data_IF_103800633701
#
_entry.id   IF_103800633701
#
_cell.length_a   1.000
_cell.length_b   1.000
_cell.length_c   1.000
_cell.angle_alpha   90.00
_cell.angle_beta   90.00
_cell.angle_gamma   90.00
#
_symmetry.space_group_name_H-M   'P 1'
#
loop_
_entity.id
_entity.type
_entity.pdbx_description
1 polymer ?
#
# COMPACT_ATOMS: atom_id res chain seq x y z
N UNK A 1 39.32 -4.18 -0.82
CA UNK A 1 39.19 -4.50 0.73
C UNK A 1 37.46 -4.11 0.57
N UNK A 2 37.09 -5.47 0.96
CA UNK A 2 35.79 -6.09 0.68
C UNK A 2 34.41 -5.07 1.25
N UNK A 3 33.59 -5.23 0.09
CA UNK A 3 32.11 -4.69 0.91
C UNK A 3 31.24 -4.70 2.46
N UNK A 4 30.54 -4.05 2.78
CA UNK A 4 29.62 -4.51 3.72
C UNK A 4 28.20 -3.60 3.72
N UNK A 5 27.35 -4.42 2.66
CA UNK A 5 26.25 -3.77 2.67
C UNK A 5 25.48 -3.78 3.71
N UNK A 6 24.74 -3.23 4.49
CA UNK A 6 24.41 -2.97 5.93
C UNK A 6 22.73 -2.74 5.06
N UNK A 7 22.07 -3.57 4.80
CA UNK A 7 20.64 -3.09 4.93
C UNK A 7 20.00 -3.79 6.80
N UNK A 8 20.03 -2.41 7.78
CA UNK A 8 19.37 -2.35 8.77
C UNK A 8 18.21 -2.63 8.65
N UNK A 9 17.21 -3.71 8.42
CA UNK A 9 15.64 -3.84 8.41
C UNK A 9 15.42 -3.21 9.88
N UNK A 10 14.73 -2.44 10.49
CA UNK A 10 14.41 -2.18 11.58
C UNK A 10 13.27 -3.69 12.03
N UNK A 11 13.88 -4.34 13.05
CA UNK A 11 12.40 -5.38 12.97
C UNK A 11 11.62 -4.86 14.71
N UNK A 12 10.57 -4.55 14.70
CA UNK A 12 9.76 -4.27 16.20
C UNK A 12 8.91 -5.32 16.53
N UNK A 13 9.34 -5.47 18.23
CA UNK A 13 8.46 -6.53 19.29
C UNK A 13 7.02 -6.58 18.78
N UNK A 14 6.44 -7.73 19.01
CA UNK A 14 5.28 -7.86 19.11
C UNK A 14 4.91 -8.71 20.41
N UNK A 15 3.91 -8.08 20.59
CA UNK A 15 3.47 -9.32 21.90
C UNK A 15 2.88 -10.79 21.58
N UNK A 16 3.76 -11.47 22.55
CA UNK A 16 3.23 -13.36 22.61
C UNK A 16 1.75 -13.77 22.90
N UNK A 17 0.86 -13.17 21.77
CA UNK A 17 -0.63 -13.62 22.06
C UNK A 17 -0.77 -14.48 20.69
N UNK A 18 -2.02 -14.87 20.46
CA UNK A 18 -2.33 -14.84 19.33
C UNK A 18 -2.73 -14.01 18.04
N UNK A 19 -1.92 -14.34 17.04
CA UNK A 19 -2.03 -12.74 16.32
C UNK A 19 -3.19 -13.26 14.75
N UNK A 20 -3.80 -12.15 14.24
CA UNK A 20 -4.41 -12.98 13.14
C UNK A 20 -3.47 -11.96 11.92
N UNK A 21 -3.17 -12.78 11.05
CA UNK A 21 -2.21 -12.20 10.30
C UNK A 21 -2.96 -12.29 8.31
N UNK A 22 -2.55 -11.79 7.97
CA UNK A 22 -3.24 -11.12 6.81
C UNK A 22 -2.60 -10.45 5.54
N UNK A 23 -2.54 -11.00 4.26
CA UNK A 23 -2.00 -9.71 3.05
C UNK A 23 -2.94 -9.33 2.28
N UNK A 24 -4.04 -9.97 2.30
CA UNK A 24 -4.97 -9.06 1.37
C UNK A 24 -5.36 -10.06 0.61
N UNK A 25 -4.73 -11.18 0.01
CA UNK A 25 -5.24 -11.77 -0.88
C UNK A 25 -5.24 -13.38 -0.76
N UNK A 26 -5.67 -14.16 -1.72
CA UNK A 26 -5.77 -15.68 -0.96
C UNK A 26 -4.61 -16.54 -1.15
N UNK A 27 -4.15 -17.75 -0.83
CA UNK A 27 -2.74 -18.34 -0.91
C UNK A 27 -1.75 -17.86 -0.02
N UNK A 28 -1.98 -17.30 1.19
CA UNK A 28 -1.04 -17.38 2.63
C UNK A 28 -0.84 -18.61 2.98
N UNK A 29 0.39 -18.38 3.30
CA UNK A 29 1.70 -19.78 3.65
C UNK A 29 2.39 -19.34 5.03
N UNK A 30 2.35 -20.23 6.08
CA UNK A 30 3.20 -19.66 7.02
C UNK A 30 4.48 -21.34 7.10
N UNK A 31 5.64 -21.09 7.08
CA UNK A 31 6.54 -21.84 7.48
C UNK A 31 7.24 -21.58 8.50
N UNK A 32 7.30 -22.68 9.56
CA UNK A 32 7.52 -23.03 11.37
C UNK A 32 9.11 -23.19 10.49
N UNK A 33 10.34 -22.71 11.05
CA UNK A 33 11.55 -22.74 11.09
C UNK A 33 12.21 -22.88 12.43
N UNK A 34 13.49 -23.92 12.40
CA UNK A 34 14.50 -24.21 13.07
C UNK A 34 14.95 -23.42 13.30
N UNK A 35 16.24 -24.08 14.06
CA UNK A 35 17.62 -23.20 14.70
C UNK A 35 18.38 -22.96 13.12
N UNK A 36 18.32 -24.27 12.04
CA UNK A 36 18.90 -24.04 11.20
C UNK A 36 18.33 -23.12 9.67
N UNK A 37 17.15 -22.53 9.62
CA UNK A 37 16.65 -21.49 9.38
C UNK A 37 15.56 -22.19 8.30
N UNK A 38 15.52 -23.46 8.62
CA UNK A 38 14.85 -24.56 7.85
C UNK A 38 13.09 -25.16 8.31
N UNK A 39 12.82 -25.97 7.28
CA UNK A 39 11.64 -26.96 8.43
C UNK A 39 11.69 -27.99 8.88
N UNK A 40 11.38 -28.64 9.68
CA UNK A 40 11.84 -29.79 10.32
C UNK A 40 10.99 -30.99 9.49
N UNK A 41 10.15 -31.08 8.04
CA UNK A 41 9.59 -31.42 7.50
C UNK A 41 8.56 -31.04 6.87
N UNK A 42 7.61 -31.33 6.45
CA UNK A 42 6.46 -30.66 5.34
C UNK A 42 5.32 -30.18 6.62
N UNK A 43 5.17 -31.36 7.68
CA UNK A 43 4.35 -30.81 9.04
C UNK A 43 4.40 -29.32 9.55
N UNK A 44 5.46 -28.72 9.02
CA UNK A 44 5.94 -27.15 9.54
C UNK A 44 5.12 -26.09 8.53
N UNK A 45 4.52 -26.43 6.95
CA UNK A 45 4.12 -25.68 6.54
C UNK A 45 2.91 -25.44 6.59
N UNK A 46 1.95 -24.40 6.76
CA UNK A 46 0.79 -24.59 7.01
C UNK A 46 0.27 -23.60 5.85
N UNK A 47 -1.08 -24.07 4.74
CA UNK A 47 -1.43 -23.40 3.67
C UNK A 47 -2.63 -24.13 3.79
N UNK A 48 -3.71 -23.64 2.32
CA UNK A 48 -4.90 -24.28 2.40
C UNK A 48 -5.09 -26.04 2.36
N UNK A 49 -4.12 -26.09 2.30
CA UNK A 49 -3.66 -27.88 1.88
C UNK A 49 -4.06 -28.58 3.01
N UNK A 50 -3.03 -27.58 4.37
CA UNK A 50 -2.98 -28.41 5.25
C UNK A 50 -3.17 -27.04 6.48
N UNK A 51 -3.96 -27.05 6.67
CA UNK A 51 -4.39 -25.95 7.44
C UNK A 51 -4.67 -25.52 8.86
N UNK A 52 -3.75 -26.73 9.57
CA UNK A 52 -3.29 -26.26 11.08
C UNK A 52 -2.04 -27.65 10.63
N UNK A 53 -1.29 -26.75 11.51
CA UNK A 53 0.13 -27.14 12.73
C UNK A 53 -0.50 -28.23 13.53
N UNK A 54 0.47 -29.20 13.34
CA UNK A 54 0.01 -30.08 14.66
C UNK A 54 0.30 -30.34 16.02
N UNK A 55 0.91 -28.60 16.46
CA UNK A 55 1.09 -28.27 17.56
C UNK A 55 -0.61 -27.56 17.79
N UNK A 56 -0.87 -27.05 16.70
CA UNK A 56 -2.45 -25.87 16.48
C UNK A 56 -2.01 -24.73 16.68
N UNK A 57 -0.60 -24.70 16.70
CA UNK A 57 -0.24 -22.82 17.27
C UNK A 57 -0.45 -22.36 16.06
N UNK A 58 -0.60 -22.92 15.12
CA UNK A 58 -0.35 -21.83 13.66
C UNK A 58 -1.68 -22.30 12.93
N UNK A 59 -2.19 -21.62 12.49
CA UNK A 59 -3.93 -21.84 11.74
C UNK A 59 -3.93 -21.09 10.45
N UNK A 60 -4.27 -21.99 8.88
CA UNK A 60 -4.79 -21.12 8.15
C UNK A 60 -5.73 -20.98 7.92
N UNK A 61 -6.73 -19.89 7.82
CA UNK A 61 -7.99 -19.54 6.64
C UNK A 61 -7.88 -19.20 5.69
N UNK A 62 -8.92 -19.40 5.08
CA UNK A 62 -9.67 -19.00 3.84
C UNK A 62 -8.19 -17.99 3.01
N UNK A 63 -8.49 -16.90 3.89
CA UNK A 63 -7.40 -15.41 3.28
C UNK A 63 -6.47 -14.79 4.66
N UNK A 64 -5.92 -15.42 5.87
CA UNK A 64 -5.19 -15.84 6.69
C UNK A 64 -5.02 -15.91 7.53
N UNK A 65 -3.31 -16.16 8.18
CA UNK A 65 -3.43 -16.95 9.60
C UNK A 65 -3.82 -17.04 11.00
N UNK A 66 -3.91 -17.89 11.82
CA UNK A 66 -3.55 -17.49 13.14
C UNK A 66 -2.33 -17.71 13.61
N UNK A 67 -1.86 -16.94 14.74
CA UNK A 67 -0.62 -17.51 15.12
C UNK A 67 -0.70 -17.44 16.73
N UNK A 68 -0.78 -18.21 17.25
CA UNK A 68 -0.66 -18.67 19.00
C UNK A 68 0.62 -18.64 18.98
N UNK A 69 1.60 -17.19 18.99
CA UNK A 69 2.78 -16.80 19.38
C UNK A 69 3.18 -17.27 20.75
N UNK A 70 2.64 -17.56 21.57
CA UNK A 70 2.63 -17.81 23.14
C UNK A 70 2.71 -19.53 23.20
N UNK A 71 2.14 -20.35 22.00
CA UNK A 71 2.11 -21.49 22.25
C UNK A 71 2.91 -22.28 21.09
N UNK A 72 3.50 -21.39 20.38
CA UNK A 72 4.44 -22.03 19.28
C UNK A 72 5.77 -22.71 20.27
N UNK A 73 5.86 -23.60 20.39
CA UNK A 73 6.88 -24.85 20.95
C UNK A 73 8.44 -24.01 20.67
N UNK A 74 9.77 -24.57 21.26
CA UNK A 74 10.89 -23.51 21.95
C UNK A 74 11.78 -24.26 20.39
N UNK A 75 11.41 -25.18 19.88
CA UNK A 75 12.26 -25.86 18.56
C UNK A 75 12.19 -24.61 17.84
N UNK A 76 11.07 -24.56 17.74
CA UNK A 76 10.43 -22.94 16.41
C UNK A 76 10.95 -21.78 16.79
N UNK A 77 12.21 -21.20 15.68
CA UNK A 77 12.49 -19.80 16.21
C UNK A 77 12.68 -19.27 15.49
N UNK A 78 11.81 -19.26 13.97
CA UNK A 78 10.75 -18.18 13.00
C UNK A 78 9.91 -18.97 12.51
N UNK A 79 8.75 -17.75 12.17
CA UNK A 79 7.45 -18.45 11.16
C UNK A 79 7.40 -17.32 10.14
N UNK A 80 8.34 -18.07 8.73
CA UNK A 80 8.07 -17.11 7.26
C UNK A 80 6.76 -17.03 6.99
N UNK A 81 6.36 -15.94 6.85
CA UNK A 81 5.36 -15.43 6.16
C UNK A 81 5.10 -15.39 4.36
N UNK A 82 4.48 -16.17 3.68
CA UNK A 82 4.60 -15.82 2.16
C UNK A 82 3.72 -16.58 1.48
N UNK A 83 3.45 -16.25 0.08
CA UNK A 83 2.32 -16.45 -0.55
C UNK A 83 2.36 -16.20 -1.96
N UNK A 84 1.68 -16.03 -2.91
CA UNK A 84 1.83 -14.97 -3.98
C UNK A 84 2.37 -13.57 -4.11
N UNK A 85 3.29 -13.58 -5.06
CA UNK A 85 3.57 -12.25 -5.57
C UNK A 85 2.83 -10.92 -5.22
N UNK A 86 2.01 -10.54 -4.41
CA UNK A 86 0.94 -9.15 -4.72
C UNK A 86 1.60 -8.03 -3.96
N UNK A 87 0.98 -7.26 -4.36
CA UNK A 87 1.04 -5.67 -3.47
C UNK A 87 0.23 -5.26 -2.87
N UNK A 88 0.48 -4.68 -1.39
CA UNK A 88 -0.62 -4.64 -0.67
C UNK A 88 0.24 -4.48 0.88
N UNK A 89 -0.37 -4.86 1.62
CA UNK A 89 0.40 -5.24 3.41
C UNK A 89 -0.22 -6.15 3.84
N UNK A 90 0.92 -6.74 4.57
CA UNK A 90 0.58 -7.61 6.03
C UNK A 90 0.48 -6.65 6.92
N UNK A 91 -0.98 -7.63 7.71
CA UNK A 91 -1.17 -6.90 8.85
C UNK A 91 -1.14 -7.84 9.60
N UNK A 92 -0.40 -8.03 10.78
CA UNK A 92 -1.54 -8.45 12.14
C UNK A 92 -1.72 -8.27 13.13
N UNK A 93 -2.49 -8.67 13.80
CA UNK A 93 -3.92 -8.29 14.40
C UNK A 93 -3.82 -9.22 15.90
N UNK A 94 -3.99 -8.21 17.08
CA UNK A 94 -4.03 -9.02 17.88
C UNK A 94 -5.49 -9.01 18.76
N UNK A 95 -5.76 -10.31 19.62
CA UNK A 95 -6.93 -10.46 19.68
C UNK A 95 -7.86 -8.93 20.39
N UNK A 96 -7.49 -8.18 20.36
CA UNK A 96 -8.43 -6.96 20.84
C UNK A 96 -8.03 -6.17 19.80
N UNK A 97 -8.24 -6.76 18.98
CA UNK A 97 -8.19 -5.80 17.25
C UNK A 97 -6.88 -5.21 17.29
N UNK A 98 -6.38 -4.88 18.09
CA UNK A 98 -4.79 -3.82 17.87
C UNK A 98 -3.85 -4.30 16.49
N UNK A 99 -3.86 -3.46 15.66
CA UNK A 99 -2.55 -3.63 14.80
C UNK A 99 -1.15 -3.65 15.27
N UNK A 100 -0.73 -4.79 15.77
CA UNK A 100 0.37 -4.85 15.84
C UNK A 100 1.62 -4.87 14.82
N UNK A 101 1.50 -5.10 13.50
CA UNK A 101 2.44 -5.43 12.61
C UNK A 101 1.76 -4.76 11.36
N UNK A 102 2.08 -3.64 10.85
CA UNK A 102 1.54 -3.40 9.53
C UNK A 102 3.10 -3.04 8.11
N UNK A 103 3.13 -3.72 7.26
CA UNK A 103 4.05 -4.01 6.23
C UNK A 103 3.51 -3.96 5.32
N UNK A 104 4.11 -2.63 4.88
CA UNK A 104 3.87 -2.48 2.97
C UNK A 104 4.32 -3.32 2.11
N UNK A 105 3.74 -4.32 1.36
CA UNK A 105 4.52 -5.45 0.22
C UNK A 105 4.00 -4.71 -1.18
N UNK A 106 5.31 -3.88 -1.37
CA UNK A 106 6.12 -3.72 -2.90
C UNK A 106 5.96 -5.75 -3.43
N UNK A 107 5.69 -5.47 -4.74
CA UNK A 107 5.33 -6.59 -5.23
C UNK A 107 6.24 -6.85 -5.83
N UNK A 108 7.37 -7.51 -5.81
CA UNK A 108 8.98 -7.46 -6.26
C UNK A 108 8.55 -7.90 -7.80
N UNK A 109 9.50 -6.93 -8.89
CA UNK A 109 9.49 -7.36 -10.51
C UNK A 109 9.66 -8.51 -10.80
N UNK A 110 9.26 -9.53 -11.49
CA UNK A 110 9.12 -11.21 -11.88
C UNK A 110 9.14 -11.76 -11.50
N UNK A 111 8.48 -11.53 -9.73
CA UNK A 111 8.34 -12.61 -8.90
C UNK A 111 6.68 -13.16 -9.25
N UNK A 112 6.70 -14.70 -8.91
CA UNK A 112 5.25 -15.19 -9.02
C UNK A 112 5.13 -15.49 -6.98
N UNK A 113 6.11 -15.57 -6.31
CA UNK A 113 5.94 -15.83 -4.66
C UNK A 113 6.83 -14.84 -3.79
N UNK A 114 6.72 -14.49 -3.35
CA UNK A 114 7.02 -13.51 -2.04
C UNK A 114 7.00 -14.21 -0.35
N UNK A 115 8.37 -13.49 -0.20
CA UNK A 115 8.24 -13.72 1.39
C UNK A 115 8.20 -12.64 2.03
N UNK A 116 7.02 -12.26 2.36
CA UNK A 116 6.55 -10.91 3.11
C UNK A 116 7.30 -10.79 4.25
N UNK A 117 6.94 -11.44 5.17
CA UNK A 117 7.86 -11.27 6.24
C UNK A 117 8.25 -12.21 7.79
N UNK A 118 8.64 -12.11 8.44
CA UNK A 118 8.63 -13.06 9.82
C UNK A 118 8.64 -12.58 10.89
N UNK A 119 8.30 -13.62 11.91
CA UNK A 119 8.14 -13.43 13.16
C UNK A 119 9.15 -14.31 13.63
N UNK A 120 10.34 -13.64 14.51
CA UNK A 120 11.31 -14.71 15.14
C UNK A 120 11.48 -14.48 17.16
N UNK A 121 12.11 -14.89 17.36
CA UNK A 121 12.55 -14.93 18.50
C UNK A 121 13.68 -14.53 18.98
N UNK A 122 13.73 -13.56 20.20
CA UNK A 122 14.58 -12.77 20.41
C UNK A 122 14.70 -12.59 21.83
N UNK A 123 15.76 -12.46 22.66
CA UNK A 123 15.60 -12.16 23.86
C UNK A 123 14.21 -12.79 24.86
N UNK A 124 13.89 -14.15 24.86
CA UNK A 124 12.26 -14.66 24.99
C UNK A 124 11.25 -13.96 24.77
N UNK A 125 11.24 -13.05 23.58
CA UNK A 125 10.42 -12.79 22.81
C UNK A 125 10.31 -12.78 22.08
N UNK A 126 9.27 -12.03 20.68
CA UNK A 126 9.03 -12.41 19.46
C UNK A 126 9.24 -10.69 19.04
N UNK A 127 9.50 -10.86 17.53
CA UNK A 127 9.74 -9.86 16.95
C UNK A 127 9.44 -10.24 15.94
N UNK A 128 8.61 -8.83 14.80
CA UNK A 128 8.52 -8.85 13.17
C UNK A 128 9.67 -8.04 12.76
N UNK A 129 10.04 -8.46 11.21
CA UNK A 129 10.82 -8.07 10.31
C UNK A 129 9.97 -8.12 8.89
N UNK A 130 9.85 -7.55 8.24
CA UNK A 130 9.50 -6.94 6.93
C UNK A 130 10.96 -7.53 6.13
N UNK A 131 10.60 -8.31 5.09
CA UNK A 131 11.48 -9.00 4.23
C UNK A 131 11.34 -8.24 2.51
N UNK A 132 10.28 -8.71 1.95
CA UNK A 132 9.86 -8.28 0.44
C UNK A 132 10.81 -9.22 -0.58
N UNK A 133 11.51 -10.64 -0.33
CA UNK A 133 12.10 -10.88 -0.99
C UNK A 133 11.18 -12.03 -2.04
N UNK A 134 11.27 -11.88 -3.01
CA UNK A 134 10.21 -12.23 -4.37
C UNK A 134 11.04 -13.70 -5.29
N UNK A 135 10.66 -14.84 -5.32
CA UNK A 135 10.90 -15.92 -6.45
C UNK A 135 10.25 -15.82 -7.62
N UNK A 136 11.01 -16.05 -8.39
CA UNK A 136 10.62 -15.83 -9.54
C UNK A 136 10.02 -17.16 -10.56
N UNK A 137 10.62 -18.28 -9.91
CA UNK A 137 9.55 -19.58 -10.35
C UNK A 137 8.49 -19.71 -9.28
N UNK A 138 8.26 -19.38 -8.60
CA UNK A 138 6.89 -19.17 -8.09
C UNK A 138 7.23 -20.09 -6.42
N UNK A 139 5.94 -20.43 -5.92
CA UNK A 139 5.98 -21.15 -4.66
C UNK A 139 6.90 -22.46 -4.53
N UNK A 140 7.40 -22.94 -5.21
CA UNK A 140 7.94 -24.18 -5.08
C UNK A 140 9.34 -23.95 -5.33
N UNK A 141 9.79 -22.91 -5.37
CA UNK A 141 11.17 -22.50 -5.33
C UNK A 141 11.64 -21.73 -3.91
N UNK A 142 10.37 -21.00 -3.68
CA UNK A 142 9.83 -20.32 -2.40
C UNK A 142 10.37 -21.18 -1.22
N UNK A 143 9.78 -22.41 -1.09
CA UNK A 143 9.30 -23.58 -0.23
C UNK A 143 10.28 -24.39 -0.01
N UNK A 144 11.44 -24.65 -1.19
CA UNK A 144 12.56 -25.42 -1.69
C UNK A 144 13.56 -24.92 -0.62
N UNK A 145 13.50 -23.38 -0.69
CA UNK A 145 14.97 -22.80 -0.27
C UNK A 145 14.63 -22.49 0.96
N UNK A 146 13.17 -23.18 2.05
CA UNK A 146 13.35 -23.60 3.13
C UNK A 146 12.97 -24.83 4.06
N UNK A 147 13.37 -25.57 2.88
CA UNK A 147 13.55 -26.98 2.97
C UNK A 147 12.48 -27.67 2.67
N UNK A 148 11.12 -27.66 2.53
CA UNK A 148 10.17 -28.53 2.11
C UNK A 148 10.54 -29.39 0.78
N UNK A 149 10.44 -30.74 0.57
CA UNK A 149 10.69 -31.19 -0.62
C UNK A 149 8.99 -30.88 -1.63
N UNK A 150 9.28 -30.58 -2.70
CA UNK A 150 8.48 -30.55 -3.74
C UNK A 150 8.27 -31.98 -4.17
N UNK A 151 7.29 -32.60 -4.37
CA UNK A 151 7.14 -33.79 -5.30
C UNK A 151 6.73 -33.01 -6.78
N UNK A 152 7.84 -33.42 -7.47
CA UNK A 152 7.58 -33.61 -9.24
C UNK A 152 6.25 -33.60 -9.56
N UNK A 153 5.73 -33.23 -10.31
CA UNK A 153 4.23 -33.78 -10.56
C UNK A 153 5.08 -34.30 -11.74
N UNK A 154 5.04 -35.69 -12.13
CA UNK A 154 5.13 -36.49 -13.35
C UNK A 154 4.21 -35.86 -14.45
N UNK A 155 4.81 -35.43 -15.21
CA UNK A 155 3.39 -34.83 -16.51
C UNK A 155 2.44 -35.71 -16.64
N UNK A 156 1.69 -35.91 -16.52
CA UNK A 156 0.58 -36.53 -16.76
C UNK A 156 -0.01 -36.39 -18.10
N UNK A 157 0.42 -37.55 -19.20
CA UNK A 157 0.06 -37.49 -20.89
C UNK A 157 -1.20 -36.96 -20.76
N UNK A 158 -1.31 -36.31 -21.82
CA UNK A 158 -2.39 -36.22 -22.73
C UNK A 158 -3.27 -37.41 -23.05
N UNK A 159 -4.95 -37.37 -23.05
CA UNK A 159 -5.39 -38.34 -23.57
C UNK A 159 -5.05 -38.66 -25.35
N UNK A 160 -4.47 -39.78 -25.54
CA UNK A 160 -4.98 -39.91 -26.76
C UNK A 160 -6.06 -39.81 -27.71
N UNK A 161 -6.38 -38.76 -28.27
CA UNK A 161 -7.41 -39.01 -29.03
C UNK A 161 -7.77 -40.22 -30.43
N UNK A 162 -8.43 -41.03 -30.74
CA UNK A 162 -8.82 -42.34 -31.16
C UNK A 162 -8.93 -41.69 -32.91
N UNK A 163 -8.51 -42.48 -33.76
CA UNK A 163 -8.27 -41.75 -35.00
C UNK A 163 -9.42 -41.58 -35.61
N UNK A 164 -9.45 -40.50 -36.95
CA UNK A 164 -10.27 -40.21 -37.94
C UNK A 164 -11.08 -41.16 -39.09
N UNK A 165 -11.73 -41.01 -39.08
CA UNK A 165 -12.71 -41.60 -40.22
C UNK A 165 -12.65 -40.35 -41.63
N UNK A 166 -12.09 -40.62 -42.78
CA UNK A 166 -11.77 -40.21 -43.74
C UNK A 166 -12.82 -38.95 -44.72
N UNK A 167 -12.23 -38.32 -45.41
CA UNK A 167 -12.79 -36.99 -46.24
C UNK A 167 -14.08 -36.77 -46.94
N UNK A 168 -15.24 -36.18 -46.46
CA UNK A 168 -16.23 -35.66 -47.26
C UNK A 168 -15.82 -34.31 -48.17
N UNK A 169 -16.35 -33.80 -49.17
CA UNK A 169 -15.37 -33.27 -50.07
C UNK A 169 -16.30 -31.47 -49.78
N UNK A 170 -16.15 -30.35 -49.89
CA UNK A 170 -16.42 -28.68 -49.06
C UNK A 170 -16.54 -28.11 -50.32
N UNK A 171 -17.73 -27.54 -50.41
CA UNK A 171 -17.58 -26.43 -51.71
C UNK A 171 -18.52 -25.11 -50.63
N UNK A 172 -17.61 -24.20 -51.04
CA UNK A 172 -17.76 -22.59 -50.92
C UNK A 172 -17.17 -22.07 -49.23
N UNK A 173 -15.92 -21.62 -48.81
CA UNK A 173 -16.13 -20.41 -49.07
C UNK A 173 -14.22 -20.19 -49.11
N UNK A 174 -13.61 -19.17 -50.60
CA UNK A 174 -12.39 -19.02 -50.34
C UNK A 174 -11.96 -17.49 -49.45
N UNK A 175 -10.93 -16.57 -49.34
CA UNK A 175 -9.30 -17.27 -49.55
C UNK A 175 -8.72 -16.07 -48.46
N UNK A 176 -7.86 -16.09 -47.55
CA UNK A 176 -6.79 -16.29 -47.33
C UNK A 176 -5.51 -15.09 -48.27
N UNK A 177 -5.08 -14.73 -47.33
CA UNK A 177 -3.62 -15.30 -46.59
C UNK A 177 -3.20 -14.94 -45.27
N UNK A 178 -2.41 -16.18 -44.32
CA UNK A 178 -1.50 -15.47 -43.39
C UNK A 178 -0.10 -15.82 -43.79
N UNK A 179 0.71 -15.27 -43.25
CA UNK A 179 2.46 -15.71 -43.91
C UNK A 179 3.47 -15.19 -42.78
N UNK A 180 4.05 -16.43 -42.30
CA UNK A 180 5.05 -16.60 -41.76
C UNK A 180 5.67 -15.59 -40.15
N UNK A 181 6.58 -16.71 -39.73
CA UNK A 181 7.83 -16.06 -38.83
C UNK A 181 9.08 -16.47 -39.52
N UNK A 182 10.13 -15.75 -38.64
CA UNK A 182 10.38 -15.23 -37.47
C UNK A 182 11.97 -14.54 -37.79
N UNK A 183 11.90 -13.85 -36.25
CA UNK A 183 13.90 -13.24 -36.03
C UNK A 183 13.64 -11.98 -36.77
N UNK A 184 15.07 -10.86 -35.53
CA UNK A 184 15.41 -11.03 -34.41
C UNK A 184 15.28 -9.83 -33.61
N UNK A 185 15.56 -9.80 -32.52
CA UNK A 185 15.23 -8.80 -31.82
C UNK A 185 16.78 -7.62 -31.74
N UNK A 186 16.39 -6.93 -32.55
CA UNK A 186 17.73 -5.57 -32.57
C UNK A 186 17.19 -4.39 -31.86
N UNK A 187 17.73 -4.18 -31.41
CA UNK A 187 17.51 -2.77 -30.20
C UNK A 187 18.08 -1.68 -31.09
N UNK A 188 16.97 -0.97 -31.14
CA UNK A 188 16.73 1.02 -31.46
C UNK A 188 16.29 1.54 -30.71
N UNK A 189 16.82 2.61 -29.96
CA UNK A 189 16.44 3.87 -29.97
C UNK A 189 15.76 4.44 -30.92
N UNK A 190 14.48 5.56 -30.69
CA UNK A 190 13.64 6.28 -31.27
C UNK A 190 12.13 6.48 -31.17
N UNK A 191 12.39 7.50 -30.25
CA UNK A 191 10.78 7.99 -30.40
C UNK A 191 9.56 7.60 -29.82
N UNK A 192 8.66 9.22 -29.12
CA UNK A 192 7.24 8.37 -28.37
C UNK A 192 6.48 8.90 -29.27
N UNK A 193 5.93 7.73 -29.14
CA UNK A 193 4.01 7.43 -30.03
C UNK A 193 3.19 7.58 -28.68
N UNK A 194 2.74 8.97 -29.12
CA UNK A 194 1.62 9.25 -28.22
C UNK A 194 0.72 8.23 -27.88
N UNK A 195 0.01 7.63 -27.03
CA UNK A 195 -0.82 6.66 -26.58
C UNK A 195 -1.88 7.56 -26.15
N UNK A 196 -2.97 7.88 -26.28
CA UNK A 196 -4.28 8.76 -26.26
C UNK A 196 -4.30 8.38 -24.66
N UNK A 197 -4.15 8.98 -23.67
CA UNK A 197 -4.31 8.44 -22.40
C UNK A 197 -6.02 9.06 -22.19
N UNK A 198 -6.93 7.89 -21.81
CA UNK A 198 -8.36 8.84 -21.26
C UNK A 198 -8.19 9.37 -19.65
N UNK A 199 -8.52 10.44 -20.33
CA UNK A 199 -8.11 11.06 -19.01
C UNK A 199 -9.49 10.52 -17.66
N UNK A 200 -9.53 10.59 -16.57
CA UNK A 200 -10.40 10.29 -15.70
C UNK A 200 -12.45 10.79 -15.70
N UNK A 201 -12.93 9.66 -16.30
CA UNK A 201 -14.48 9.95 -16.16
C UNK A 201 -14.58 11.34 -15.35
N UNK A 202 -15.20 12.47 -16.36
CA UNK A 202 -15.96 13.59 -15.86
C UNK A 202 -17.04 13.25 -14.69
N UNK A 203 -16.35 12.81 -13.95
CA UNK A 203 -16.94 13.06 -12.23
C UNK A 203 -17.76 14.08 -11.80
N UNK A 204 -18.97 14.52 -11.74
CA UNK A 204 -19.42 15.83 -11.45
C UNK A 204 -19.11 16.22 -10.01
N UNK A 205 -18.49 17.40 -9.77
CA UNK A 205 -17.58 18.23 -8.37
C UNK A 205 -16.43 17.78 -8.01
N UNK A 206 -15.68 16.72 -9.06
CA UNK A 206 -13.99 16.71 -8.67
C UNK A 206 -13.60 18.02 -8.70
N UNK A 207 -12.24 18.55 -7.55
CA UNK A 207 -11.82 20.05 -7.77
C UNK A 207 -11.02 19.98 -9.21
N UNK A 208 -11.07 20.78 -9.88
CA UNK A 208 -10.11 21.17 -11.10
C UNK A 208 -8.67 20.80 -11.22
N UNK A 209 -8.26 20.64 -11.99
CA UNK A 209 -7.11 20.53 -12.26
C UNK A 209 -5.52 21.79 -12.90
N UNK A 210 -4.73 21.92 -12.11
CA UNK A 210 -4.41 21.54 -10.57
C UNK A 210 -5.33 22.39 -9.83
N UNK A 211 -5.88 22.04 -8.68
CA UNK A 211 -7.07 22.72 -7.78
C UNK A 211 -6.73 24.26 -7.94
N UNK A 212 -7.96 25.14 -8.23
CA UNK A 212 -7.68 26.07 -8.06
C UNK A 212 -7.14 26.37 -6.86
N UNK A 213 -6.16 28.19 -6.84
CA UNK A 213 -5.46 28.35 -6.00
C UNK A 213 -6.79 28.74 -4.42
N UNK A 214 -7.49 27.67 -3.63
CA UNK A 214 -8.06 28.06 -2.78
C UNK A 214 -7.83 29.28 -1.57
N UNK A 215 -8.18 30.41 -1.72
CA UNK A 215 -7.43 31.51 -0.20
C UNK A 215 -7.12 30.40 0.76
N UNK A 216 -6.19 30.08 0.94
CA UNK A 216 -6.42 29.85 2.94
C UNK A 216 -7.04 30.64 3.93
N UNK A 217 -7.68 29.90 4.36
CA UNK A 217 -8.65 30.80 5.51
C UNK A 217 -7.77 29.89 6.70
N UNK A 218 -6.55 30.92 7.13
CA UNK A 218 -5.78 30.67 8.76
C UNK A 218 -6.51 30.72 9.09
N UNK A 219 -7.02 29.38 10.30
CA UNK A 219 -7.66 29.39 11.47
C UNK A 219 -6.58 30.15 12.75
N UNK A 220 -7.48 31.50 12.54
CA UNK A 220 -7.42 32.09 13.88
C UNK A 220 -7.07 31.20 14.97
N UNK A 221 -6.16 30.84 16.10
CA UNK A 221 -5.69 30.12 17.20
C UNK A 221 -5.87 28.71 16.28
N UNK A 222 -5.16 28.08 15.35
CA UNK A 222 -4.35 27.10 15.14
C UNK A 222 -2.70 26.81 15.71
N UNK A 223 -2.88 26.16 16.60
CA UNK A 223 -1.42 25.90 16.84
C UNK A 223 -0.51 24.40 16.83
N UNK A 224 -1.64 23.95 16.01
CA UNK A 224 -1.16 22.58 15.28
C UNK A 224 0.14 22.67 14.06
N UNK A 225 1.34 23.20 14.19
CA UNK A 225 2.08 23.32 13.45
C UNK A 225 2.41 25.07 12.56
N UNK A 226 3.31 25.47 11.97
CA UNK A 226 3.48 26.48 11.90
C UNK A 226 2.18 27.60 10.42
N UNK A 227 2.16 29.00 10.55
CA UNK A 227 1.64 29.43 9.60
C UNK A 227 2.37 30.36 8.62
N UNK A 228 2.60 30.02 7.50
CA UNK A 228 3.73 30.60 6.62
C UNK A 228 3.04 30.85 5.11
N UNK A 229 3.73 31.82 3.78
CA UNK A 229 3.09 31.75 2.88
C UNK A 229 3.66 30.46 1.93
N UNK A 230 2.63 30.13 1.38
CA UNK A 230 2.51 28.94 0.72
C UNK A 230 4.09 28.37 -0.46
N UNK A 231 4.60 27.90 -0.54
CA UNK A 231 5.91 27.21 -2.04
C UNK A 231 5.13 26.11 -2.74
N UNK A 232 4.92 26.96 -3.81
CA UNK A 232 4.42 26.21 -4.84
C UNK A 232 5.66 25.98 -5.99
N UNK A 233 5.45 24.97 -6.85
CA UNK A 233 6.56 24.33 -8.39
C UNK A 233 5.58 23.54 -9.21
N UNK A 234 6.07 24.35 -9.99
CA UNK A 234 5.56 23.27 -11.47
C UNK A 234 6.53 22.37 -11.87
N UNK A 235 6.56 21.57 -12.94
CA UNK A 235 7.17 20.70 -13.53
C UNK A 235 7.05 19.41 -14.46
N UNK A 236 7.30 18.99 -14.96
CA UNK A 236 7.14 17.40 -15.54
C UNK A 236 8.06 16.43 -15.53
N UNK A 237 7.70 15.25 -15.52
CA UNK A 237 8.42 13.73 -15.39
C UNK A 237 9.31 14.31 -13.64
N UNK A 238 10.25 13.37 -13.65
CA UNK A 238 10.93 13.55 -12.22
C UNK A 238 11.65 14.64 -11.94
N UNK A 239 11.85 14.57 -10.27
CA UNK A 239 12.56 15.76 -10.50
C UNK A 239 13.11 15.62 -8.61
N UNK A 240 13.75 16.41 -8.23
CA UNK A 240 14.33 17.04 -6.63
C UNK A 240 14.24 18.23 -6.46
N UNK A 241 12.74 18.54 -5.56
CA UNK A 241 12.07 19.44 -5.24
C UNK A 241 12.43 19.94 -3.69
N UNK A 242 13.66 21.27 -3.49
CA UNK A 242 13.53 21.58 -2.33
C UNK A 242 12.57 22.80 -1.72
N UNK A 243 12.12 22.75 -1.18
CA UNK A 243 11.55 24.16 -0.49
C UNK A 243 11.97 25.04 -0.20
N UNK A 244 11.65 26.19 -0.57
CA UNK A 244 12.98 27.46 -0.32
C UNK A 244 12.58 28.02 1.16
N UNK A 245 13.36 28.85 1.99
CA UNK A 245 13.39 29.42 3.33
C UNK A 245 11.89 29.96 3.77
N UNK A 246 10.93 30.36 3.10
CA UNK A 246 9.31 30.12 3.23
C UNK A 246 8.59 29.15 4.01
N UNK A 247 9.54 28.07 4.11
CA UNK A 247 8.85 26.37 4.45
C UNK A 247 10.01 26.44 6.00
N UNK A 248 8.66 26.59 6.96
CA UNK A 248 9.54 26.35 8.42
C UNK A 248 9.88 24.80 8.87
N UNK A 249 10.46 24.35 9.70
CA UNK A 249 10.55 23.41 10.20
C UNK A 249 8.74 23.40 10.75
N UNK A 250 8.25 21.70 11.27
CA UNK A 250 7.11 21.16 12.05
C UNK A 250 6.00 21.01 10.96
N UNK A 251 5.09 20.48 11.20
CA UNK A 251 3.99 19.93 10.44
C UNK A 251 3.56 20.98 9.29
N UNK A 252 3.68 20.33 8.00
CA UNK A 252 3.22 20.83 6.81
C UNK A 252 2.17 20.19 6.21
N UNK A 253 1.22 20.66 5.27
CA UNK A 253 0.25 20.07 3.95
C UNK A 253 1.44 20.45 2.95
N UNK A 254 1.20 19.01 2.69
CA UNK A 254 1.81 18.97 0.76
C UNK A 254 1.08 18.37 0.39
N UNK A 255 0.48 19.61 -0.73
CA UNK A 255 -0.24 18.72 -1.60
C UNK A 255 0.37 18.22 -3.15
N UNK A 256 0.09 17.39 -4.02
CA UNK A 256 0.30 17.33 -5.13
C UNK A 256 -0.79 17.05 -6.27
N UNK A 257 -0.59 17.79 -7.83
CA UNK A 257 -1.52 17.07 -9.03
C UNK A 257 -0.82 17.06 -9.82
N UNK A 258 -0.85 15.80 -10.30
CA UNK A 258 -0.13 14.81 -11.12
C UNK A 258 -1.01 14.42 -12.75
N UNK A 259 -0.83 14.94 -13.39
CA UNK A 259 -2.02 14.85 -15.12
C UNK A 259 -1.62 13.46 -15.49
N UNK A 260 -2.46 12.84 -16.22
CA UNK A 260 -3.25 11.89 -16.85
C UNK A 260 -2.70 10.41 -15.96
N UNK A 261 -2.80 9.66 -16.87
CA UNK A 261 -1.99 8.71 -16.00
C UNK A 261 -0.85 7.94 -15.76
N UNK A 262 -0.33 7.11 -14.93
CA UNK A 262 1.17 6.39 -15.31
C UNK A 262 1.16 6.82 -13.38
N UNK A 263 2.66 6.08 -13.36
CA UNK A 263 3.32 6.07 -12.13
C UNK A 263 3.65 7.57 -11.41
N UNK A 264 3.08 8.44 -9.92
CA UNK A 264 3.59 9.12 -9.10
C UNK A 264 3.68 8.74 -7.74
N UNK A 265 5.04 8.81 -7.46
CA UNK A 265 5.79 8.97 -6.27
C UNK A 265 6.30 10.11 -5.90
N UNK A 266 5.86 10.46 -4.43
CA UNK A 266 6.83 11.48 -3.73
C UNK A 266 7.25 11.10 -2.36
N UNK A 267 8.46 11.17 -2.30
CA UNK A 267 9.15 10.75 -1.11
C UNK A 267 9.50 12.29 -0.42
N UNK A 268 9.89 12.14 1.32
CA UNK A 268 10.46 13.33 1.77
C UNK A 268 11.75 12.57 1.53
N UNK A 269 13.20 13.50 1.06
CA UNK A 269 14.64 13.51 1.80
C UNK A 269 15.38 13.53 3.15
N UNK A 270 15.75 12.46 3.22
CA UNK A 270 16.66 12.67 4.78
C UNK A 270 17.98 13.64 4.85
N UNK A 271 18.81 13.69 5.57
CA UNK A 271 20.17 14.51 5.47
C UNK A 271 21.00 14.43 4.63
N UNK A 272 20.75 12.97 4.18
CA UNK A 272 21.81 12.00 3.29
C UNK A 272 21.07 12.04 1.72
N UNK A 273 19.96 12.33 1.73
CA UNK A 273 19.25 12.27 0.27
C UNK A 273 18.67 11.36 0.08
N UNK A 274 18.32 10.08 0.66
CA UNK A 274 17.76 9.16 0.90
C UNK A 274 16.04 9.42 0.76
N UNK A 275 15.39 8.86 0.21
CA UNK A 275 13.91 8.77 0.15
C UNK A 275 13.61 7.95 1.46
N UNK A 276 12.62 8.98 2.21
CA UNK A 276 12.25 8.26 3.79
C UNK A 276 10.63 7.61 3.05
N UNK A 277 9.58 7.57 3.86
CA UNK A 277 8.57 6.71 3.89
C UNK A 277 7.60 7.63 2.70
N UNK A 278 6.79 6.88 1.63
CA UNK A 278 6.18 8.12 0.54
C UNK A 278 5.41 8.62 1.51
N UNK A 279 4.84 10.17 0.98
CA UNK A 279 3.86 11.36 1.01
C UNK A 279 3.06 10.56 0.13
N UNK A 280 2.96 10.25 -1.22
CA UNK A 280 2.06 9.93 -2.51
C UNK A 280 2.28 8.69 -2.94
N UNK A 281 2.13 7.71 -3.40
CA UNK A 281 2.21 6.78 -4.22
C UNK A 281 1.01 5.93 -4.49
N UNK A 282 0.94 6.27 -6.01
CA UNK A 282 -0.26 6.23 -6.83
C UNK A 282 0.29 5.98 -8.53
N UNK A 283 -1.02 5.04 -8.82
CA UNK A 283 -0.89 4.88 -10.54
C UNK A 283 -2.23 5.38 -10.82
N UNK A 284 -3.08 6.02 -9.99
CA UNK A 284 -4.36 6.49 -10.66
C UNK A 284 -4.48 7.62 -11.35
N UNK A 285 -5.27 7.91 -12.60
CA UNK A 285 -4.84 9.02 -13.34
C UNK A 285 -5.70 10.25 -12.84
N UNK A 286 -4.94 11.56 -13.38
CA UNK A 286 -5.18 12.53 -12.91
C UNK A 286 -5.11 12.94 -11.73
N UNK A 287 -4.43 12.57 -10.65
CA UNK A 287 -4.00 12.40 -9.45
C UNK A 287 -4.24 13.99 -8.56
N UNK A 288 -4.65 13.64 -7.46
CA UNK A 288 -4.47 15.00 -7.04
C UNK A 288 -4.78 14.23 -5.28
N UNK A 289 -3.65 14.84 -4.77
CA UNK A 289 -3.32 14.46 -3.07
C UNK A 289 -3.02 14.97 -2.11
N UNK A 290 -3.25 15.49 -0.83
CA UNK A 290 -2.84 16.37 0.15
C UNK A 290 -2.55 15.07 1.38
N UNK A 291 -1.39 15.65 1.94
CA UNK A 291 -0.56 14.93 3.20
C UNK A 291 -0.01 15.79 4.13
N UNK A 292 0.05 15.42 5.34
CA UNK A 292 0.87 16.10 6.17
C UNK A 292 1.90 15.57 6.18
N UNK A 293 3.04 16.23 6.27
CA UNK A 293 4.26 15.28 6.50
C UNK A 293 5.37 16.87 7.54
N UNK A 294 6.25 16.29 8.11
CA UNK A 294 7.14 17.21 9.10
C UNK A 294 7.96 17.57 8.17
N UNK A 295 8.44 19.01 7.89
CA UNK A 295 9.36 19.53 7.42
C UNK A 295 10.55 19.42 8.66
N UNK A 296 11.79 19.04 8.46
CA UNK A 296 12.99 19.17 9.10
C UNK A 296 13.54 20.23 9.87
N UNK A 297 13.83 20.56 11.25
CA UNK A 297 15.06 21.44 11.50
C UNK A 297 16.36 21.44 10.76
N UNK A 298 16.43 22.83 10.75
CA UNK A 298 17.62 22.95 10.55
C UNK A 298 18.12 22.84 8.85
N UNK A 299 17.25 22.38 7.70
CA UNK A 299 17.44 22.23 6.68
C UNK A 299 16.34 22.08 5.92
N UNK A 300 16.41 22.63 4.37
CA UNK A 300 15.14 22.86 4.06
C UNK A 300 14.44 21.64 3.96
N UNK A 301 13.46 21.33 3.79
CA UNK A 301 12.20 20.27 2.90
C UNK A 301 12.93 19.85 1.70
N UNK A 302 13.32 18.67 1.19
CA UNK A 302 13.74 18.06 -0.06
C UNK A 302 12.88 16.91 -0.02
N UNK A 303 12.22 16.83 -1.09
CA UNK A 303 11.45 15.89 -1.83
C UNK A 303 11.85 15.65 -3.24
N UNK A 304 11.88 13.71 -3.43
CA UNK A 304 12.00 13.23 -4.57
C UNK A 304 10.95 13.04 -4.86
N UNK A 305 10.19 13.51 -6.12
CA UNK A 305 8.96 13.34 -7.15
C UNK A 305 9.53 12.35 -8.45
N UNK A 306 8.66 11.58 -8.10
CA UNK A 306 8.75 10.45 -9.45
C UNK A 306 7.77 10.63 -10.33
N UNK A 307 7.50 10.97 -11.50
CA UNK A 307 5.96 11.32 -12.46
C UNK A 307 6.27 11.10 -14.10
N UNK A 308 5.66 10.55 -14.43
CA UNK A 308 5.59 10.83 -15.97
C UNK A 308 4.84 11.66 -16.56
N UNK A 309 4.31 12.50 -16.05
CA UNK A 309 3.45 13.86 -16.39
C UNK A 309 3.55 15.53 -16.26
N UNK A 310 2.85 16.06 -16.63
CA UNK A 310 3.14 17.64 -16.18
C UNK A 310 1.97 17.46 -14.65
N UNK A 311 3.08 17.81 -13.34
CA UNK A 311 2.81 18.09 -11.92
C UNK A 311 2.42 19.41 -11.30
N UNK A 312 1.93 19.56 -10.56
CA UNK A 312 2.16 21.13 -9.93
C UNK A 312 2.16 20.53 -8.09
N UNK A 313 3.10 20.69 -7.62
CA UNK A 313 3.20 20.46 -5.58
C UNK A 313 3.24 22.17 -5.15
N UNK A 314 2.64 21.73 -3.87
CA UNK A 314 2.21 22.96 -3.22
C UNK A 314 2.73 22.29 -1.78
N UNK A 315 3.49 23.33 -0.45
CA UNK A 315 3.71 23.07 0.45
C UNK A 315 3.08 24.50 1.22
N UNK A 316 2.24 24.39 2.15
CA UNK A 316 1.13 25.11 2.99
C UNK A 316 1.30 24.58 4.30
N UNK A 317 0.91 25.88 4.62
CA UNK A 317 0.10 25.77 6.48
C UNK A 317 -0.57 24.38 6.48
N UNK A 318 -0.62 23.23 7.91
CA UNK A 318 -1.76 23.05 7.58
C UNK A 318 -2.98 22.96 8.45
N UNK A 319 -2.90 24.55 8.99
CA UNK A 319 -4.20 25.39 8.67
C UNK A 319 -5.13 25.31 7.45
N UNK A 320 -4.16 25.28 6.41
CA UNK A 320 -4.88 25.76 4.82
C UNK A 320 -5.62 24.27 4.73
N UNK A 321 -5.87 23.19 5.56
CA UNK A 321 -6.43 21.83 5.05
C UNK A 321 -7.93 22.15 4.68
N UNK A 322 -8.49 21.08 4.23
CA UNK A 322 -10.29 21.54 3.87
C UNK A 322 -10.89 20.98 5.43
N UNK A 323 -11.77 22.21 5.82
CA UNK A 323 -12.44 21.66 6.73
C UNK A 323 -13.70 20.73 6.43
N UNK A 324 -13.94 19.26 7.63
CA UNK A 324 -14.72 18.61 7.07
C UNK A 324 -15.90 19.30 7.86
N UNK A 325 -16.87 20.25 6.92
CA UNK A 325 -17.82 20.79 7.53
C UNK A 325 -19.48 20.28 6.18
N UNK A 326 -20.12 18.99 6.85
CA UNK A 326 -21.38 18.50 6.59
C UNK A 326 -20.63 17.52 5.31
N UNK A 327 -21.29 17.91 4.17
CA UNK A 327 -20.55 16.77 3.16
C UNK A 327 -19.88 17.40 2.23
N UNK A 328 -18.75 16.39 2.06
CA UNK A 328 -17.58 17.01 0.86
C UNK A 328 -17.18 15.74 0.27
N UNK A 329 -16.52 16.30 -1.03
CA UNK A 329 -16.21 15.04 -1.58
C UNK A 329 -14.59 14.89 -2.35
N UNK A 330 -14.13 13.72 -2.69
CA UNK A 330 -13.02 13.99 -2.77
C UNK A 330 -12.76 12.52 -3.37
N UNK A 331 -10.71 12.45 -3.99
CA UNK A 331 -10.19 11.58 -4.87
C UNK A 331 -8.85 11.25 -3.80
N UNK A 332 -8.69 9.70 -4.04
CA UNK A 332 -7.24 9.74 -3.64
C UNK A 332 -6.96 10.37 -2.19
N UNK A 333 -6.38 10.72 -2.02
CA UNK A 333 -5.20 11.28 -0.63
C UNK A 333 -6.26 12.67 0.04
N UNK A 334 -6.32 12.46 0.92
CA UNK A 334 -6.68 13.68 1.35
C UNK A 334 -6.37 14.26 2.84
N UNK A 335 -5.69 15.50 3.15
CA UNK A 335 -5.97 15.41 4.96
C UNK A 335 -7.01 16.16 5.15
N UNK A 336 -7.74 16.87 6.26
CA UNK A 336 -8.76 16.77 6.16
C UNK A 336 -8.42 17.83 8.05
N UNK A 337 -9.35 19.11 7.89
CA UNK A 337 -9.79 18.77 9.26
C UNK A 337 -10.84 19.19 9.81
N UNK A 338 -10.94 18.49 11.13
CA UNK A 338 -12.49 18.29 11.90
C UNK A 338 -12.49 18.84 13.22
N UNK A 339 -13.22 20.15 13.59
CA UNK A 339 -13.09 20.95 14.85
C UNK A 339 -14.51 21.05 15.34
N UNK A 340 -15.47 19.57 14.74
CA UNK A 340 -16.84 19.50 15.50
C UNK A 340 -17.46 18.87 16.82
N UNK A 341 -18.20 18.79 16.88
CA UNK A 341 -18.50 17.89 18.01
C UNK A 341 -18.21 16.30 17.86
N UNK A 342 -19.19 15.70 18.91
CA UNK A 342 -18.39 13.80 18.69
C UNK A 342 -19.59 13.48 17.11
N UNK A 343 -19.28 12.92 16.16
CA UNK A 343 -20.13 12.64 15.19
C UNK A 343 -20.02 10.80 14.44
N UNK A 344 -21.30 10.78 13.90
CA UNK A 344 -21.33 9.55 13.01
C UNK A 344 -20.61 10.37 11.67
N UNK A 345 -19.52 9.51 10.74
CA UNK A 345 -18.37 9.69 9.95
C UNK A 345 -19.31 8.52 8.73
N UNK A 346 -19.98 9.16 7.75
CA UNK A 346 -20.33 8.42 6.62
C UNK A 346 -19.26 8.54 5.66
N UNK A 347 -19.03 7.49 5.44
CA UNK A 347 -18.37 7.30 4.09
C UNK A 347 -18.43 6.29 2.91
N UNK A 348 -18.90 7.39 2.55
CA UNK A 348 -19.32 6.50 0.54
C UNK A 348 -18.20 6.35 -0.08
N UNK A 349 -17.39 5.13 -0.66
CA UNK A 349 -16.21 4.78 -1.03
C UNK A 349 -16.64 4.34 -2.83
N UNK A 350 -16.35 4.53 -3.73
CA UNK A 350 -17.00 4.24 -5.16
C UNK A 350 -16.07 3.10 -5.47
N UNK A 351 -14.79 3.17 -5.42
CA UNK A 351 -13.89 1.95 -5.62
C UNK A 351 -12.45 2.81 -6.84
N UNK A 352 -12.04 1.99 -7.05
CA UNK A 352 -10.78 2.22 -8.11
C UNK A 352 -12.14 2.27 -9.25
N UNK A 353 -12.32 3.01 -10.39
CA UNK A 353 -12.73 3.24 -11.69
C UNK A 353 -12.37 2.35 -12.33
N UNK A 354 -11.01 1.27 -12.69
CA UNK A 354 -10.51 1.01 -13.15
C UNK A 354 -10.55 -0.87 -12.91
N UNK A 355 -10.73 -1.01 -11.35
CA UNK A 355 -10.71 -2.34 -11.25
C UNK A 355 -11.82 -2.83 -9.95
N UNK A 356 -12.36 -1.52 -10.19
CA UNK A 356 -13.86 -1.81 -9.28
C UNK A 356 -14.26 -2.38 -7.39
N UNK A 357 -12.88 -2.00 -7.71
CA UNK A 357 -12.65 -2.36 -6.03
C UNK A 357 -11.56 -1.19 -5.31
N UNK A 358 -10.78 -1.78 -4.06
CA UNK A 358 -9.79 -0.93 -3.84
C UNK A 358 -9.67 -0.34 -2.41
N UNK A 359 -8.60 -0.36 -1.71
CA UNK A 359 -8.61 0.48 -0.56
C UNK A 359 -9.20 1.79 -0.42
N UNK A 360 -9.81 1.81 0.91
CA UNK A 360 -9.90 3.14 1.49
C UNK A 360 -9.43 2.73 2.83
N UNK A 361 -8.89 3.82 3.51
CA UNK A 361 -8.08 3.82 4.85
C UNK A 361 -8.09 5.59 5.63
N UNK A 362 -8.39 5.53 6.75
CA UNK A 362 -8.88 6.72 7.61
C UNK A 362 -8.15 7.03 8.66
N UNK A 363 -7.00 7.40 9.22
CA UNK A 363 -6.22 7.31 10.16
C UNK A 363 -6.70 8.97 11.18
N UNK A 364 -7.17 9.32 12.02
CA UNK A 364 -7.55 10.30 12.70
C UNK A 364 -6.63 10.40 13.60
N UNK A 365 -6.08 11.90 14.19
CA UNK A 365 -4.78 12.33 15.11
C UNK A 365 -5.95 13.33 15.19
N UNK A 366 -5.47 13.74 17.04
CA UNK A 366 -5.46 14.42 17.89
C UNK A 366 -4.40 15.51 17.84
N UNK A 367 -4.76 16.73 17.37
CA UNK A 367 -3.98 17.94 17.06
C UNK A 367 -3.91 19.02 18.37
N UNK A 368 -5.11 18.94 19.40
CA UNK A 368 -4.79 19.99 20.31
C UNK A 368 -3.56 19.77 20.95
N UNK A 369 -3.00 20.96 21.17
CA UNK A 369 -1.25 20.68 21.88
C UNK A 369 -0.34 20.26 21.50
N UNK A 370 -0.32 19.83 20.11
CA UNK A 370 0.99 18.62 19.67
C UNK A 370 1.61 19.65 18.73
N UNK A 371 2.28 18.87 18.39
CA UNK A 371 4.02 19.54 17.36
C UNK A 371 4.34 18.91 16.00
N UNK A 372 3.90 17.07 16.36
CA UNK A 372 3.55 16.71 15.20
C UNK A 372 2.50 15.72 15.43
N UNK A 373 2.86 14.56 14.24
CA UNK A 373 1.65 13.80 14.24
C UNK A 373 2.28 12.38 15.17
N UNK A 374 2.95 12.07 16.07
CA UNK A 374 3.06 11.10 17.04
C UNK A 374 2.44 10.89 18.31
N UNK A 375 1.29 11.94 18.70
CA UNK A 375 0.18 11.89 19.64
C UNK A 375 -0.61 10.91 19.09
N UNK A 376 -2.14 10.58 19.86
CA UNK A 376 -3.11 9.84 20.21
C UNK A 376 -3.39 9.42 18.81
N UNK A 377 -3.74 8.44 17.84
CA UNK A 377 -3.93 8.55 16.85
C UNK A 377 -5.28 6.92 16.67
N UNK A 378 -6.09 6.95 15.78
CA UNK A 378 -7.18 6.18 15.78
C UNK A 378 -7.62 5.77 14.27
N UNK A 379 -7.25 4.47 14.26
CA UNK A 379 -7.94 4.06 12.58
C UNK A 379 -9.56 3.95 12.83
N UNK A 380 -9.80 4.95 12.32
CA UNK A 380 -11.27 5.40 11.97
C UNK A 380 -12.12 3.93 10.89
N UNK A 381 -11.39 4.57 9.88
CA UNK A 381 -11.63 3.21 9.03
C UNK A 381 -10.09 2.41 8.17
N UNK A 382 -10.51 1.32 8.39
CA UNK A 382 -9.84 0.18 6.98
C UNK A 382 -10.33 -1.11 6.43
N UNK A 383 -10.76 -0.48 4.76
CA UNK A 383 -11.41 -1.33 4.37
C UNK A 383 -10.59 -1.60 2.80
N UNK A 384 -10.08 -2.64 3.14
CA UNK A 384 -9.45 -3.27 1.47
C UNK A 384 -10.14 -3.70 0.25
N UNK A 385 -11.07 -4.06 0.90
CA UNK A 385 -12.60 -4.25 -0.39
C UNK A 385 -13.54 -3.30 -0.72
N UNK A 386 -13.22 -2.14 0.06
CA UNK A 386 -14.36 -1.50 0.55
C UNK A 386 -15.27 -0.23 -0.03
N UNK A 387 -15.74 -0.94 -0.89
CA UNK A 387 -16.18 -0.14 -1.88
C UNK A 387 -18.39 -0.03 -1.50
N UNK A 388 -18.20 0.97 -0.94
CA UNK A 388 -20.08 0.76 -0.51
C UNK A 388 -19.75 1.88 0.46
N UNK A 389 -20.87 1.86 1.27
CA UNK A 389 -20.90 2.97 2.38
C UNK A 389 -20.22 2.18 3.76
N UNK A 390 -19.89 3.25 4.54
CA UNK A 390 -19.34 2.78 5.78
C UNK A 390 -19.77 3.79 6.78
N UNK A 391 -20.26 3.73 8.10
CA UNK A 391 -20.47 4.75 8.99
C UNK A 391 -19.74 4.32 10.45
N UNK A 392 -18.74 5.51 10.60
CA UNK A 392 -17.66 5.04 11.57
C UNK A 392 -17.73 6.12 12.29
N UNK A 393 -17.91 6.11 13.75
CA UNK A 393 -18.05 6.97 14.32
C UNK A 393 -16.33 7.72 15.07
N UNK A 394 -16.78 9.11 14.94
CA UNK A 394 -15.13 10.24 15.32
C UNK A 394 -15.81 11.05 16.52
N UNK A 395 -14.52 10.99 17.31
CA UNK A 395 -14.79 11.81 18.74
C UNK A 395 -14.47 13.27 18.08
N UNK A 396 -14.51 14.27 19.73
CA UNK A 396 -15.04 15.87 19.29
C UNK A 396 -13.29 16.10 18.37
N UNK A 397 -13.15 17.31 18.08
CA UNK A 397 -11.95 17.70 17.58
C UNK A 397 -11.22 18.94 18.63
N UNK A 398 -10.40 18.85 18.01
CA UNK A 398 -9.46 19.10 16.24
C UNK A 398 -8.91 18.07 16.30
N UNK A 399 -9.44 17.55 15.27
CA UNK A 399 -9.01 16.60 14.51
C UNK A 399 -7.76 17.05 13.16
N UNK A 400 -7.10 16.10 12.64
CA UNK A 400 -6.30 15.52 11.16
C UNK A 400 -6.66 14.76 10.87
N UNK A 401 -7.86 14.37 9.65
CA UNK A 401 -8.27 12.94 9.13
C UNK A 401 -7.25 12.59 8.14
N UNK A 402 -6.05 11.36 7.79
CA UNK A 402 -5.59 11.31 7.34
C UNK A 402 -6.03 10.29 6.27
N UNK A 403 -6.85 10.49 5.30
CA UNK A 403 -7.45 9.36 4.32
C UNK A 403 -6.48 8.82 3.07
N UNK A 404 -6.59 8.34 2.79
CA UNK A 404 -6.14 7.61 2.01
C UNK A 404 -7.27 6.58 1.38
N UNK A 405 -7.37 6.49 -0.42
CA UNK A 405 -8.19 5.76 -1.26
C UNK A 405 -7.32 5.38 -2.25
N UNK A 406 -8.12 4.24 -2.73
CA UNK A 406 -7.90 3.90 -4.20
C UNK A 406 -9.31 4.85 -5.30
N UNK A 407 -9.68 5.97 -5.10
CA UNK A 407 -10.78 5.98 -5.97
C UNK A 407 -11.30 7.58 -5.12
N UNK A 408 -12.54 7.83 -6.05
CA UNK A 408 -13.51 8.75 -5.62
C UNK A 408 -14.35 8.25 -4.45
N UNK A 409 -14.77 9.25 -3.38
CA UNK A 409 -14.79 9.17 -2.14
C UNK A 409 -16.26 10.71 -1.58
N UNK A 410 -17.00 10.19 -0.70
CA UNK A 410 -17.73 11.44 -0.51
C UNK A 410 -17.79 11.16 0.98
N UNK A 411 -17.45 12.12 2.22
CA UNK A 411 -17.64 12.38 3.23
C UNK A 411 -18.86 12.77 3.89
N UNK A 412 -19.48 12.60 4.62
CA UNK A 412 -20.57 13.20 5.70
C UNK A 412 -20.69 13.04 7.01
N UNK A 413 -20.70 14.13 7.25
CA UNK A 413 -20.38 14.49 8.95
C UNK A 413 -22.00 14.55 9.69
N UNK A 414 -22.00 13.64 10.61
CA UNK A 414 -23.34 13.96 11.36
C UNK A 414 -23.55 13.91 12.48
N UNK A 415 -22.86 15.55 13.37
CA UNK A 415 -22.93 15.87 15.03
C UNK A 415 -23.75 14.69 15.49
N UNK A 416 -23.60 14.45 16.73
CA UNK A 416 -24.19 13.27 17.68
C UNK A 416 -24.74 14.07 18.92
N UNK A 417 -25.53 14.72 18.94
CA UNK A 417 -25.45 16.14 20.26
C UNK A 417 -25.81 15.43 21.27
N UNK A 418 -24.43 14.67 21.66
CA UNK A 418 -24.68 14.35 23.29
C UNK A 418 -23.75 15.19 23.78
#
# INVERSE_FOLDING_TARGET
>A
MMCGMGHTSESSWVPSVTLLVGVGSEGISALLLGADGRVRGDADMVFEGQPVHPSGAVRHTKRSLSLALHEVEPEVERIVIAGPAVSGSLAAMAPDRQVVVAWLIARPDDAKAVVFGEFFRESGGWKFTGIGKGYASGLAELVTAYGVEVAEEEPVAEPVAPPAAGPVPLTSVAKVPPTHAPSPYRKHHGTPVAAGVAGTPDVPGLPAFPPVERKHRSAEGWDFGPVFEPFTVTGRANDVITADSRVPAGPVLVELAHKGGGYVGLNPLDERNKSQRYIFNSTLPDFRGSRVTLAPEGRPLRMRLQADNEWTLRVRPVAAARRLEGTIRGYCFEALLYTGGPADLQVDFEGDPETNGGYIGINGYEVAGQTDLTGPHTLVLNSPDGKGRHTVPIPAGPMLLLLQADGPWTLTVRETGF
#
